data_IF_835661871833
#
_entry.id   IF_835661871833
#
_cell.length_a   1.000
_cell.length_b   1.000
_cell.length_c   1.000
_cell.angle_alpha   90.00
_cell.angle_beta   90.00
_cell.angle_gamma   90.00
#
_symmetry.space_group_name_H-M   'P 1'
#
loop_
_entity.id
_entity.type
_entity.pdbx_description
1 polymer ?
#
# COMPACT_ATOMS: atom_id res chain seq x y z
N UNK A 1 -9.16 9.76 -5.20
CA UNK A 1 -8.73 10.26 -3.73
C UNK A 1 -9.79 11.45 -3.11
N UNK A 2 -10.32 11.27 -1.83
CA UNK A 2 -10.86 12.75 -0.76
C UNK A 2 -9.98 12.81 0.25
N UNK A 3 -9.25 14.19 0.68
CA UNK A 3 -9.00 14.34 1.31
C UNK A 3 -10.36 14.87 2.78
N UNK A 4 -10.16 14.47 3.99
CA UNK A 4 -11.00 14.91 5.28
C UNK A 4 -10.78 16.44 5.38
N UNK A 5 -11.35 17.08 5.63
CA UNK A 5 -11.70 18.71 5.46
C UNK A 5 -10.55 19.14 6.77
N UNK A 6 -10.21 17.97 7.98
CA UNK A 6 -9.31 18.16 8.83
C UNK A 6 -7.87 17.67 8.31
N UNK A 7 -7.61 17.25 6.63
CA UNK A 7 -6.34 16.77 6.27
C UNK A 7 -5.48 18.20 6.62
N UNK A 8 -3.90 18.00 7.16
CA UNK A 8 -3.18 19.02 7.26
C UNK A 8 -1.87 18.18 5.89
N UNK A 9 -1.05 19.43 5.97
CA UNK A 9 0.45 18.40 4.97
C UNK A 9 1.10 18.35 6.41
N UNK A 10 0.96 18.14 7.57
CA UNK A 10 1.79 17.22 8.63
C UNK A 10 1.19 16.15 8.95
N UNK A 11 -0.38 16.21 8.80
CA UNK A 11 -0.83 14.73 9.20
C UNK A 11 -2.29 15.17 7.87
N UNK A 12 -1.72 14.57 7.04
CA UNK A 12 -2.87 13.78 5.51
C UNK A 12 -3.66 12.81 6.05
N UNK A 13 -4.84 12.91 5.95
CA UNK A 13 -6.29 12.58 6.31
C UNK A 13 -6.53 11.79 5.20
N UNK A 14 -6.61 10.80 4.54
CA UNK A 14 -7.29 9.84 3.36
C UNK A 14 -8.80 9.53 3.66
N UNK A 15 -9.72 10.30 3.10
CA UNK A 15 -11.37 9.34 3.24
C UNK A 15 -11.33 8.38 1.94
N UNK A 16 -11.31 7.06 2.31
CA UNK A 16 -11.65 5.88 1.58
C UNK A 16 -13.08 5.48 1.24
N UNK A 17 -13.47 5.37 0.11
CA UNK A 17 -15.10 5.15 0.00
C UNK A 17 -15.23 4.00 -1.34
N UNK A 18 -15.81 3.31 -0.53
CA UNK A 18 -16.20 2.11 -2.10
C UNK A 18 -17.52 1.48 -1.53
N UNK A 19 -16.79 -0.22 -2.00
CA UNK A 19 -18.19 -0.87 -2.18
C UNK A 19 -17.54 -2.39 -1.13
N UNK A 20 -17.74 -3.09 -0.55
CA UNK A 20 -17.06 -4.73 0.00
C UNK A 20 -17.57 -5.02 -0.97
N UNK A 21 -16.98 -6.77 -0.08
CA UNK A 21 -17.36 -7.66 -1.06
C UNK A 21 -18.76 -7.91 -1.41
N UNK A 22 -19.42 -7.58 -0.26
CA UNK A 22 -21.35 -8.27 -0.12
C UNK A 22 -21.58 -7.16 -0.76
N UNK A 23 -21.31 -5.86 -1.54
CA UNK A 23 -21.97 -5.26 -1.75
C UNK A 23 -22.92 -3.92 -0.67
N UNK A 24 -21.97 -3.71 0.11
CA UNK A 24 -22.27 -2.72 1.14
C UNK A 24 -21.43 -1.57 0.98
N UNK A 25 -21.82 -0.40 1.11
CA UNK A 25 -20.71 0.81 1.28
C UNK A 25 -20.39 0.40 2.31
N UNK A 26 -18.87 1.15 2.03
CA UNK A 26 -17.58 1.44 3.19
C UNK A 26 -17.07 2.57 3.06
N UNK A 27 -16.97 3.63 4.69
CA UNK A 27 -15.95 4.65 4.45
C UNK A 27 -15.11 4.48 5.23
N UNK A 28 -14.04 4.88 5.28
CA UNK A 28 -12.83 4.60 6.45
C UNK A 28 -12.24 6.00 6.17
N UNK A 29 -11.28 6.49 7.33
CA UNK A 29 -10.87 7.48 7.50
C UNK A 29 -8.87 7.06 7.97
N UNK A 30 -8.75 7.13 7.02
CA UNK A 30 -7.14 6.87 6.90
C UNK A 30 -6.18 8.05 7.23
N UNK A 31 -4.99 7.64 8.28
CA UNK A 31 -4.18 8.64 8.55
C UNK A 31 -3.13 8.00 8.25
N UNK A 32 -2.46 8.74 7.09
CA UNK A 32 -0.98 8.28 6.53
C UNK A 32 0.01 8.23 6.83
N UNK A 33 0.37 9.08 8.20
CA UNK A 33 1.22 9.04 8.73
C UNK A 33 1.37 7.87 9.73
N UNK A 34 0.01 7.18 10.03
CA UNK A 34 -0.02 5.92 10.95
C UNK A 34 -0.05 4.48 10.04
N UNK A 35 -0.06 4.92 9.03
CA UNK A 35 -0.11 3.65 8.17
C UNK A 35 1.34 2.81 8.14
N UNK A 36 1.62 1.82 8.49
CA UNK A 36 2.38 0.61 8.63
C UNK A 36 2.50 -0.45 7.89
N UNK A 37 2.48 -0.82 6.94
CA UNK A 37 3.06 -1.39 5.03
C UNK A 37 3.22 -2.77 6.23
N UNK A 38 4.00 -3.16 7.52
CA UNK A 38 4.40 -4.56 8.22
C UNK A 38 2.44 -5.16 8.60
N UNK A 39 2.01 -4.51 8.66
CA UNK A 39 0.38 -4.60 9.41
C UNK A 39 -0.26 -3.54 8.86
N UNK A 40 -0.96 -3.51 7.79
CA UNK A 40 -1.80 -2.54 6.46
C UNK A 40 -2.77 -3.40 6.09
N UNK A 41 -4.08 -2.99 5.62
CA UNK A 41 -5.00 -3.20 4.92
C UNK A 41 -4.85 -2.84 3.75
N UNK A 42 -5.27 -3.07 2.42
CA UNK A 42 -5.48 -3.10 1.02
C UNK A 42 -5.72 -1.49 0.90
N UNK A 43 -6.96 -1.08 1.53
CA UNK A 43 -7.30 0.45 1.63
C UNK A 43 -6.18 1.33 2.44
N UNK A 44 -5.59 0.96 3.17
CA UNK A 44 -4.82 1.85 3.90
C UNK A 44 -3.42 1.89 2.50
N UNK A 45 -2.93 0.82 1.98
CA UNK A 45 -1.74 0.59 0.99
C UNK A 45 -2.24 1.45 0.18
N UNK A 46 -3.39 1.47 -0.24
CA UNK A 46 -3.95 2.13 -1.55
C UNK A 46 -4.09 3.21 -1.43
N UNK A 47 -4.33 4.04 -0.49
CA UNK A 47 -4.09 5.81 0.40
C UNK A 47 -2.78 6.00 0.07
N UNK A 48 -1.82 5.35 0.99
CA UNK A 48 -0.64 5.25 0.99
C UNK A 48 0.14 5.58 -0.82
N UNK A 49 -0.02 4.52 -1.92
CA UNK A 49 0.09 4.29 -2.59
C UNK A 49 -0.45 6.01 -3.48
N UNK A 50 -1.78 6.44 -3.31
CA UNK A 50 -2.38 7.60 -3.83
C UNK A 50 -1.85 8.87 -3.33
N UNK A 51 -1.17 8.87 -2.27
CA UNK A 51 -0.95 9.77 -1.41
C UNK A 51 0.60 10.11 -2.09
N UNK A 52 1.43 9.71 -2.02
CA UNK A 52 2.93 9.43 -2.76
C UNK A 52 2.82 9.32 -4.01
N UNK A 53 1.81 9.18 -4.38
CA UNK A 53 1.77 8.50 -6.13
C UNK A 53 3.04 7.64 -6.58
N UNK A 54 3.12 6.74 -6.05
CA UNK A 54 3.90 5.72 -5.98
C UNK A 54 3.92 5.44 -7.42
N UNK A 55 4.89 4.99 -8.35
CA UNK A 55 4.73 4.64 -9.46
C UNK A 55 4.28 3.39 -9.28
N UNK A 56 3.38 3.07 -10.55
CA UNK A 56 2.55 1.57 -10.87
C UNK A 56 3.55 1.03 -11.84
N UNK A 57 4.90 0.55 -10.69
CA UNK A 57 5.69 -0.56 -12.13
C UNK A 57 4.75 -1.14 -12.70
N UNK A 58 5.21 -0.59 -14.40
CA UNK A 58 4.74 -1.91 -15.52
C UNK A 58 2.99 -1.15 -15.99
N UNK A 59 2.84 -0.17 -14.98
CA UNK A 59 1.35 0.23 -15.38
C UNK A 59 0.07 -0.55 -15.04
N UNK A 60 0.38 -1.82 -14.46
CA UNK A 60 -0.66 -2.71 -13.39
C UNK A 60 -0.69 -2.46 -12.18
N UNK A 61 0.47 -2.72 -10.97
CA UNK A 61 -0.15 -2.01 -9.55
C UNK A 61 0.93 -1.95 -8.99
N UNK A 62 1.11 -1.23 -8.07
CA UNK A 62 2.26 -0.93 -7.17
C UNK A 62 2.40 -2.12 -5.79
N UNK A 63 1.09 -2.70 -5.51
CA UNK A 63 1.21 -3.55 -4.52
C UNK A 63 1.22 -5.07 -5.12
N UNK A 64 1.50 -5.84 -4.00
CA UNK A 64 1.97 -7.70 -4.70
C UNK A 64 0.61 -8.17 -5.52
N UNK A 65 0.59 -9.34 -5.53
CA UNK A 65 -0.65 -10.01 -6.82
C UNK A 65 -1.45 -10.48 -5.59
N UNK A 66 -0.91 -11.06 -4.75
CA UNK A 66 -0.99 -11.85 -3.30
C UNK A 66 -2.61 -10.50 -2.73
N UNK A 67 -1.92 -9.58 -2.67
CA UNK A 67 -2.92 -8.61 -1.92
C UNK A 67 -4.24 -8.58 -2.82
N UNK A 68 -4.58 -8.74 -3.90
CA UNK A 68 -6.12 -8.72 -4.76
C UNK A 68 -6.39 -9.82 -4.17
N UNK A 69 -6.11 -11.30 -3.24
CA UNK A 69 -6.82 -11.95 -2.38
C UNK A 69 -7.45 -11.60 -1.30
N UNK A 70 -6.96 -10.19 -0.51
CA UNK A 70 -7.56 -9.76 0.40
C UNK A 70 -8.72 -9.12 0.43
N UNK A 71 -9.70 -9.27 1.35
CA UNK A 71 -11.04 -8.75 2.05
C UNK A 71 -10.14 -7.16 2.59
N UNK A 72 -10.93 -6.04 2.16
CA UNK A 72 -11.20 -4.66 2.63
C UNK A 72 -10.18 -4.63 3.98
N UNK A 73 -10.96 -5.53 4.95
CA UNK A 73 -10.62 -5.78 6.44
C UNK A 73 -9.18 -6.26 6.69
N UNK A 74 -8.84 -7.16 5.92
CA UNK A 74 -7.58 -8.03 6.20
C UNK A 74 -6.17 -7.18 6.46
N UNK A 75 -6.07 -7.57 7.35
CA UNK A 75 -4.69 -7.34 7.35
C UNK A 75 -3.64 -7.92 7.27
N UNK A 76 -2.03 -7.43 6.45
CA UNK A 76 -1.35 -8.19 6.08
C UNK A 76 0.26 -6.98 6.38
N UNK A 77 1.14 -8.24 6.23
CA UNK A 77 2.06 -7.45 6.49
C UNK A 77 2.66 -7.58 4.79
N UNK A 78 2.71 -6.54 4.55
CA UNK A 78 2.32 -6.55 2.73
C UNK A 78 4.44 -6.31 2.34
N UNK A 79 5.34 -5.92 3.53
CA UNK A 79 6.82 -5.66 3.37
C UNK A 79 7.27 -7.45 3.14
N UNK A 80 6.71 -8.38 3.99
CA UNK A 80 6.59 -10.13 4.44
C UNK A 80 6.09 -10.64 2.32
N UNK A 81 5.17 -9.68 1.99
CA UNK A 81 4.44 -10.36 0.90
C UNK A 81 5.45 -10.01 -0.43
N UNK A 82 5.67 -8.60 -0.17
CA UNK A 82 7.40 -8.44 -1.55
C UNK A 82 7.99 -9.32 -1.38
N UNK A 83 8.66 -9.37 -0.06
CA UNK A 83 9.76 -10.34 -0.08
C UNK A 83 9.78 -11.61 -0.82
N UNK A 84 8.56 -12.75 -0.26
CA UNK A 84 7.95 -13.65 -0.95
C UNK A 84 7.76 -13.36 -2.53
N UNK A 85 7.55 -12.84 -3.13
CA UNK A 85 7.22 -12.36 -4.26
C UNK A 85 8.50 -12.06 -5.00
N UNK A 86 9.19 -11.77 -4.80
CA UNK A 86 10.72 -11.11 -5.21
C UNK A 86 11.56 -12.48 -4.97
N UNK A 87 11.56 -13.39 -4.00
CA UNK A 87 12.27 -14.69 -3.84
C UNK A 87 11.47 -15.19 -5.11
N UNK A 88 10.37 -15.53 -5.20
CA UNK A 88 9.99 -16.92 -6.20
C UNK A 88 9.79 -15.79 -7.29
N UNK A 89 10.06 -14.86 -8.12
CA UNK A 89 10.70 -14.17 -9.41
C UNK A 89 11.77 -15.11 -9.52
N UNK A 90 12.52 -14.32 -8.66
CA UNK A 90 14.31 -14.80 -8.57
C UNK A 90 14.67 -16.10 -9.05
N UNK A 91 13.78 -17.41 -8.42
CA UNK A 91 13.59 -18.88 -8.42
C UNK A 91 12.98 -18.78 -10.02
N UNK A 92 12.12 -18.11 -10.49
CA UNK A 92 11.68 -18.70 -11.81
C UNK A 92 12.34 -17.67 -12.32
N UNK A 93 13.75 -17.28 -12.39
CA UNK A 93 14.48 -16.61 -13.40
C UNK A 93 13.53 -15.08 -14.43
N UNK A 94 12.92 -14.98 -13.62
CA UNK A 94 11.96 -13.30 -14.17
C UNK A 94 12.69 -12.23 -13.38
N UNK A 95 13.96 -12.02 -13.40
CA UNK A 95 14.69 -11.00 -12.74
C UNK A 95 14.24 -8.99 -12.91
N UNK A 96 14.20 -9.34 -14.28
CA UNK A 96 13.32 -7.75 -14.46
C UNK A 96 11.74 -7.56 -13.18
N UNK A 97 11.24 -8.43 -12.86
CA UNK A 97 10.26 -8.62 -12.65
C UNK A 97 10.39 -8.30 -11.28
N UNK A 98 11.40 -9.07 -10.67
CA UNK A 98 11.98 -9.03 -9.20
C UNK A 98 12.10 -8.00 -8.88
N UNK A 99 12.92 -7.43 -9.78
CA UNK A 99 13.94 -6.15 -9.53
C UNK A 99 12.73 -5.17 -9.49
N UNK A 100 11.77 -4.73 -10.66
CA UNK A 100 10.41 -4.15 -10.14
C UNK A 100 9.83 -4.14 -8.81
N UNK A 101 9.58 -5.10 -8.18
CA UNK A 101 9.04 -5.19 -6.92
C UNK A 101 9.68 -5.08 -6.18
N UNK A 102 11.02 -4.93 -5.97
CA UNK A 102 12.00 -4.63 -5.27
C UNK A 102 12.00 -3.15 -4.76
N UNK A 103 12.00 -2.28 -6.01
CA UNK A 103 11.93 -0.72 -6.48
C UNK A 103 10.42 -0.31 -5.83
N UNK A 104 9.46 -0.87 -5.53
CA UNK A 104 8.12 -0.58 -4.87
C UNK A 104 8.03 -1.09 -4.02
N UNK A 105 8.56 -1.98 -3.05
CA UNK A 105 9.37 -2.20 -1.65
C UNK A 105 9.83 -1.02 -1.03
N UNK A 106 10.90 -0.70 -1.75
CA UNK A 106 12.07 0.58 -1.01
C UNK A 106 11.07 1.66 -1.24
N UNK A 107 10.40 1.93 -2.29
CA UNK A 107 9.59 2.72 -2.19
C UNK A 107 8.59 2.93 -0.81
N UNK A 108 7.86 1.74 -0.42
CA UNK A 108 7.01 2.17 1.00
C UNK A 108 8.03 2.02 2.09
N UNK A 109 9.15 1.46 2.19
CA UNK A 109 9.84 1.22 3.11
C UNK A 109 10.39 2.96 3.53
N UNK A 110 10.98 3.72 2.27
CA UNK A 110 11.21 4.88 2.66
C UNK A 110 10.43 5.79 3.22
N UNK A 111 9.20 5.84 2.57
CA UNK A 111 7.72 6.17 2.56
C UNK A 111 7.65 6.18 4.49
N UNK A 112 7.71 4.95 5.08
CA UNK A 112 7.49 4.71 6.10
C UNK A 112 8.52 5.66 7.54
N UNK A 113 9.74 5.04 6.65
CA UNK A 113 10.72 5.58 7.49
C UNK A 113 10.88 7.03 7.70
N UNK A 114 10.31 7.94 6.48
CA UNK A 114 9.85 9.29 6.23
C UNK A 114 8.94 9.77 7.61
N UNK A 115 7.81 8.94 7.55
CA UNK A 115 6.77 9.34 8.47
C UNK A 115 7.00 8.96 10.07
N UNK A 116 7.65 7.90 10.44
CA UNK A 116 8.99 7.82 11.85
C UNK A 116 9.03 8.81 12.17
N UNK A 117 9.68 10.13 11.32
CA UNK A 117 9.94 11.30 12.27
C UNK A 117 8.85 11.94 12.85
N UNK A 118 7.66 11.69 12.22
CA UNK A 118 6.47 12.80 13.27
C UNK A 118 6.22 11.57 14.54
N UNK A 119 6.21 10.73 14.44
CA UNK A 119 6.23 9.94 15.42
C UNK A 119 6.74 10.10 17.07
#
# INVERSE_FOLDING_TARGET
LKYADDSTDENPVVLAKGVDENGKEFEQRIYINDVDPSNATVVEMRALEAHYKVEKQGGFTSLPLEAGNMGLNDRRDFISMFKECIEDLNKLGRFDLSLLWTKSMDAYLDLTSANSKYK
#
